data_IF_969104728160
#
_entry.id   IF_969104728160
#
_cell.length_a   1.000
_cell.length_b   1.000
_cell.length_c   1.000
_cell.angle_alpha   90.00
_cell.angle_beta   90.00
_cell.angle_gamma   90.00
#
_symmetry.space_group_name_H-M   'P 1'
#
loop_
_entity.id
_entity.type
_entity.pdbx_description
1 polymer ?
#
# COMPACT_ATOMS: atom_id res chain seq x y z
N UNK A 1 -34.53 20.11 7.53
CA UNK A 1 -34.13 20.33 7.80
C UNK A 1 -33.25 20.15 7.97
N UNK A 2 -33.56 19.74 7.39
CA UNK A 2 -32.72 19.73 6.85
C UNK A 2 -32.64 19.60 6.38
N UNK A 3 -32.26 19.64 6.50
CA UNK A 3 -32.06 19.00 5.98
C UNK A 3 -31.52 19.32 6.08
N UNK A 4 -31.15 19.32 6.10
CA UNK A 4 -30.10 19.42 6.97
C UNK A 4 -29.76 18.86 7.10
N UNK A 5 -30.30 17.90 7.54
CA UNK A 5 -29.55 17.79 7.53
C UNK A 5 -29.21 17.61 7.13
N UNK A 6 -29.95 18.04 7.21
CA UNK A 6 -29.91 17.77 6.25
C UNK A 6 -29.72 17.70 5.35
N UNK A 7 -28.81 17.98 5.77
CA UNK A 7 -28.36 16.85 4.04
C UNK A 7 -28.94 15.45 4.57
N UNK A 8 -29.01 15.00 3.38
CA UNK A 8 -29.71 13.88 3.44
C UNK A 8 -28.57 12.94 3.29
N UNK A 9 -28.78 11.64 3.87
CA UNK A 9 -27.45 10.35 3.51
C UNK A 9 -27.83 10.63 1.94
N UNK A 10 -28.49 10.80 1.09
CA UNK A 10 -28.67 10.25 -0.01
C UNK A 10 -27.64 11.53 -0.73
N UNK A 11 -27.50 12.94 -0.48
CA UNK A 11 -26.58 13.71 -0.99
C UNK A 11 -25.49 13.32 -0.14
N UNK A 12 -25.49 12.38 0.59
CA UNK A 12 -23.99 12.46 1.01
C UNK A 12 -23.10 11.16 0.36
N UNK A 13 -23.81 10.10 0.12
CA UNK A 13 -23.91 9.32 -0.57
C UNK A 13 -24.50 8.63 -2.26
N UNK A 14 -25.63 9.03 -2.20
CA UNK A 14 -26.21 8.92 -2.94
C UNK A 14 -25.61 9.80 -4.48
N UNK A 15 -25.52 10.39 -4.12
CA UNK A 15 -25.24 11.38 -5.41
C UNK A 15 -24.15 10.90 -6.29
N UNK A 16 -23.63 10.01 -5.74
CA UNK A 16 -22.59 9.60 -6.85
C UNK A 16 -21.54 10.51 -6.99
N UNK A 17 -21.34 11.66 -7.23
CA UNK A 17 -20.95 13.10 -7.07
C UNK A 17 -19.63 12.62 -5.81
N UNK A 18 -20.28 12.93 -4.51
CA UNK A 18 -19.18 12.88 -3.62
C UNK A 18 -18.86 11.02 -3.84
N UNK A 19 -19.42 10.71 -3.61
CA UNK A 19 -18.74 9.11 -4.38
C UNK A 19 -17.34 8.66 -5.35
N UNK A 20 -17.69 9.53 -6.23
CA UNK A 20 -16.97 9.77 -7.24
C UNK A 20 -15.57 10.70 -6.94
N UNK A 21 -15.67 11.57 -6.38
CA UNK A 21 -14.96 12.24 -5.92
C UNK A 21 -13.94 11.27 -5.17
N UNK A 22 -14.89 10.64 -4.11
CA UNK A 22 -13.40 10.06 -3.11
C UNK A 22 -12.85 8.85 -3.73
N UNK A 23 -13.85 8.27 -4.55
CA UNK A 23 -13.18 6.85 -5.51
C UNK A 23 -11.81 7.66 -6.32
N UNK A 24 -11.82 8.94 -6.59
CA UNK A 24 -10.61 9.58 -7.64
C UNK A 24 -9.52 9.85 -6.45
N UNK A 25 -9.67 9.91 -5.81
CA UNK A 25 -8.73 10.72 -4.16
C UNK A 25 -7.33 9.09 -4.38
N UNK A 26 -6.35 10.12 -4.90
CA UNK A 26 -5.23 8.52 -5.28
C UNK A 26 -4.91 9.12 -3.61
N UNK A 27 -4.40 7.81 -3.50
CA UNK A 27 -3.39 6.90 -2.72
C UNK A 27 -2.32 6.65 -2.77
N UNK A 28 -1.30 6.62 -1.71
CA UNK A 28 0.26 5.97 -2.03
C UNK A 28 0.06 4.61 -1.15
N UNK A 29 0.45 3.66 -2.29
CA UNK A 29 0.86 2.22 -2.15
C UNK A 29 2.44 1.99 -2.04
N UNK A 30 2.89 1.18 -0.79
CA UNK A 30 4.20 1.24 -0.29
C UNK A 30 4.25 -0.09 -0.85
N UNK A 31 5.34 -0.47 -0.71
CA UNK A 31 5.75 -1.75 -1.12
C UNK A 31 6.92 -2.56 -0.14
N UNK A 32 6.66 -3.29 0.87
CA UNK A 32 7.64 -3.02 1.81
C UNK A 32 9.01 -4.43 1.38
N UNK A 33 9.67 -4.12 1.11
CA UNK A 33 10.89 -5.37 0.47
C UNK A 33 11.24 -5.86 1.77
N UNK A 34 11.74 -5.57 3.18
CA UNK A 34 12.00 -6.11 3.70
C UNK A 34 12.55 -4.57 5.26
N UNK A 35 13.21 -5.82 5.96
CA UNK A 35 13.96 -4.73 7.05
C UNK A 35 15.35 -5.16 7.43
N UNK A 36 15.55 -4.56 8.07
CA UNK A 36 17.46 -4.94 8.80
C UNK A 36 17.59 -4.33 9.87
N UNK A 37 17.88 -5.53 10.34
CA UNK A 37 18.38 -4.33 11.80
C UNK A 37 19.88 -4.40 12.28
N UNK A 38 20.74 -3.35 13.08
CA UNK A 38 21.81 -3.17 12.77
C UNK A 38 22.53 -2.93 14.00
N UNK A 39 23.47 -2.47 14.34
CA UNK A 39 23.61 -1.37 15.79
C UNK A 39 24.48 -0.37 14.96
N UNK A 40 23.92 0.66 15.94
CA UNK A 40 24.20 2.07 15.16
C UNK A 40 25.88 2.13 14.45
N UNK A 41 26.81 1.27 15.73
CA UNK A 41 28.34 1.92 15.09
C UNK A 41 28.23 1.19 13.56
N UNK A 42 27.46 -0.02 13.54
CA UNK A 42 27.58 -0.40 11.79
C UNK A 42 27.24 0.92 10.47
N UNK A 43 25.61 1.34 11.56
CA UNK A 43 25.20 1.96 10.44
C UNK A 43 25.88 3.18 9.62
N UNK A 44 26.73 3.71 11.27
CA UNK A 44 27.67 4.72 11.08
C UNK A 44 28.71 4.75 9.77
N UNK A 45 28.64 3.52 9.39
CA UNK A 45 30.04 3.21 8.54
C UNK A 45 29.24 3.06 7.14
N UNK A 46 28.21 2.96 7.02
CA UNK A 46 27.50 3.01 6.12
C UNK A 46 28.35 4.27 4.97
N UNK A 47 28.37 3.68 3.74
CA UNK A 47 28.64 4.85 2.86
C UNK A 47 28.46 4.48 1.38
N UNK A 48 28.95 5.17 0.62
CA UNK A 48 28.34 5.15 -0.64
C UNK A 48 28.72 3.60 -0.76
N UNK A 49 27.77 2.57 -1.97
CA UNK A 49 28.25 1.57 -2.45
C UNK A 49 27.87 0.28 -0.98
N UNK A 50 27.63 1.01 0.07
CA UNK A 50 27.77 -0.24 1.38
C UNK A 50 26.06 -0.57 0.74
N UNK A 51 26.08 -1.75 0.98
CA UNK A 51 24.97 -2.93 0.95
C UNK A 51 23.82 -3.39 2.36
N UNK A 52 23.03 -3.14 2.50
CA UNK A 52 22.39 -3.01 3.85
C UNK A 52 21.29 -4.60 3.38
N UNK A 53 21.27 -6.00 3.85
CA UNK A 53 20.98 -6.95 3.65
C UNK A 53 19.51 -6.91 4.25
N UNK A 54 18.81 -7.62 3.54
CA UNK A 54 17.25 -7.17 4.28
C UNK A 54 17.40 -8.65 4.68
N UNK A 55 16.44 -8.89 5.66
CA UNK A 55 15.47 -9.98 6.09
C UNK A 55 14.83 -10.64 4.88
N UNK A 56 14.51 -10.72 3.98
CA UNK A 56 13.55 -11.17 2.95
C UNK A 56 14.20 -11.87 1.84
N UNK A 57 13.83 -13.04 1.60
CA UNK A 57 14.56 -13.49 0.63
C UNK A 57 13.44 -13.64 -0.96
N UNK A 58 15.21 -13.40 -1.91
CA UNK A 58 14.55 -13.40 -3.19
C UNK A 58 13.42 -14.32 -3.52
N UNK A 59 12.08 -14.01 -4.36
CA UNK A 59 11.18 -14.84 -4.38
C UNK A 59 9.97 -14.75 -2.96
N UNK A 60 10.39 -14.81 -2.15
CA UNK A 60 9.13 -14.41 -1.38
C UNK A 60 8.52 -13.23 -1.47
N UNK A 61 6.84 -13.11 -0.82
CA UNK A 61 6.15 -12.17 -1.37
C UNK A 61 6.38 -11.37 -0.26
N UNK A 62 6.42 -9.78 -0.87
CA UNK A 62 6.50 -8.91 -0.25
C UNK A 62 5.15 -8.60 0.46
N UNK A 63 5.39 -7.53 1.07
CA UNK A 63 3.67 -6.48 1.74
C UNK A 63 3.61 -5.22 0.77
N UNK A 64 2.37 -5.66 0.46
CA UNK A 64 1.93 -3.81 0.03
C UNK A 64 0.93 -3.46 0.90
N UNK A 65 1.19 -1.87 1.31
CA UNK A 65 0.87 -1.59 2.55
C UNK A 65 0.12 0.11 1.37
N UNK A 66 -1.19 -0.09 2.22
CA UNK A 66 -1.69 0.98 2.28
C UNK A 66 -1.90 2.01 3.68
N UNK A 67 -1.90 3.31 3.79
CA UNK A 67 -1.61 3.88 5.47
C UNK A 67 -1.00 2.88 6.03
N UNK A 68 -0.37 2.60 6.18
CA UNK A 68 0.10 1.90 7.39
C UNK A 68 -0.04 0.06 7.14
N UNK A 69 -1.08 0.06 6.44
CA UNK A 69 -2.22 -1.29 7.01
C UNK A 69 -1.49 -2.29 5.82
N UNK A 70 -1.35 -3.32 5.96
CA UNK A 70 -0.67 -4.72 5.10
C UNK A 70 -2.05 -5.42 4.05
N UNK A 71 -2.28 -4.35 2.60
CA UNK A 71 -3.76 -4.82 2.64
C UNK A 71 -3.43 -5.96 1.25
N UNK A 72 -2.28 -6.59 0.78
CA UNK A 72 -1.97 -7.36 -0.25
C UNK A 72 -0.85 -8.00 0.27
N UNK A 73 -0.27 -9.18 -0.76
CA UNK A 73 0.91 -9.56 -1.14
C UNK A 73 1.33 -9.82 -2.47
N UNK A 74 2.74 -9.64 -2.64
CA UNK A 74 3.08 -10.03 -3.78
C UNK A 74 4.61 -10.39 -4.51
N UNK A 75 4.83 -10.39 -5.64
CA UNK A 75 5.90 -11.04 -6.25
C UNK A 75 6.59 -9.61 -6.83
N UNK A 76 7.66 -9.07 -6.77
CA UNK A 76 8.00 -8.09 -7.67
C UNK A 76 8.40 -8.71 -8.92
N UNK A 77 8.25 -8.18 -9.75
CA UNK A 77 8.26 -8.02 -11.18
C UNK A 77 9.11 -6.79 -12.30
N UNK A 78 9.00 -7.19 -12.82
CA UNK A 78 9.53 -6.07 -14.09
C UNK A 78 8.13 -5.68 -15.27
N UNK A 79 7.64 -3.93 -15.02
CA UNK A 79 6.74 -4.13 -15.62
C UNK A 79 7.04 -3.83 -17.29
N UNK A 80 6.44 -4.76 -18.04
CA UNK A 80 6.85 -5.21 -19.73
C UNK A 80 6.57 -4.18 -20.06
N UNK A 81 5.97 -2.87 -20.19
CA UNK A 81 5.75 -1.93 -20.53
C UNK A 81 6.46 -0.62 -20.54
N UNK A 82 7.13 -0.97 -19.67
CA UNK A 82 8.42 -0.24 -18.98
C UNK A 82 9.33 -0.77 -18.38
N UNK A 83 10.48 -1.17 -18.85
CA UNK A 83 11.07 -2.46 -18.19
C UNK A 83 12.21 -1.80 -17.23
N UNK A 84 12.30 -0.49 -17.14
CA UNK A 84 13.07 0.48 -16.11
C UNK A 84 12.22 0.29 -15.07
N UNK A 85 10.87 -0.37 -14.69
CA UNK A 85 9.78 0.02 -13.43
C UNK A 85 9.62 -1.71 -12.93
N UNK A 86 9.74 -1.53 -11.84
CA UNK A 86 9.01 -2.52 -11.07
C UNK A 86 7.87 -2.48 -10.73
N UNK A 87 7.32 -3.79 -10.56
CA UNK A 87 5.87 -3.57 -10.60
C UNK A 87 5.69 -4.85 -9.15
N UNK A 88 4.60 -5.23 -8.63
CA UNK A 88 3.87 -6.42 -7.85
C UNK A 88 2.98 -6.99 -8.61
N UNK A 89 3.30 -8.45 -8.35
CA UNK A 89 2.15 -9.32 -9.19
C UNK A 89 1.52 -9.57 -8.14
N UNK A 90 0.34 -9.05 -7.62
CA UNK A 90 -0.49 -9.72 -6.45
C UNK A 90 -0.34 -10.78 -6.24
N UNK A 91 -0.26 -12.01 -5.11
CA UNK A 91 -1.00 -13.25 -5.01
C UNK A 91 -1.55 -13.31 -4.01
N UNK A 92 -1.89 -12.52 -3.02
CA UNK A 92 -2.67 -12.30 -2.12
C UNK A 92 -3.10 -11.12 -1.62
N UNK A 93 -4.85 -10.89 -1.80
CA UNK A 93 -5.08 -10.10 -1.01
C UNK A 93 -6.20 -10.15 0.12
N UNK A 94 -5.49 -8.74 1.46
CA UNK A 94 -6.39 -9.26 2.57
C UNK A 94 -7.06 -7.84 2.95
N UNK A 95 -7.16 -7.69 1.86
CA UNK A 95 -8.11 -6.44 2.04
C UNK A 95 -8.67 -5.72 3.10
N UNK A 96 -8.52 -5.02 3.79
CA UNK A 96 -9.84 -4.38 4.47
C UNK A 96 -11.29 -3.96 3.38
N UNK A 97 -10.31 -4.30 2.46
CA UNK A 97 -11.87 -3.95 1.28
C UNK A 97 -12.90 -5.25 1.76
N UNK A 98 -11.98 -6.13 1.92
CA UNK A 98 -13.08 -7.20 2.45
C UNK A 98 -13.76 -6.83 3.66
N UNK A 99 -14.00 -6.33 4.46
CA UNK A 99 -14.72 -5.97 5.27
C UNK A 99 -14.78 -6.52 6.25
N UNK A 100 -14.22 -6.54 6.64
CA UNK A 100 -14.38 -7.11 7.91
C UNK A 100 -14.70 -6.71 8.24
N UNK A 101 -15.71 -7.30 8.79
CA UNK A 101 -16.50 -6.97 9.43
C UNK A 101 -16.64 -6.79 10.53
N UNK A 102 -16.01 -7.06 10.39
CA UNK A 102 -15.93 -6.96 11.50
C UNK A 102 -15.78 -7.03 11.99
N UNK A 103 -15.99 -6.74 11.83
CA UNK A 103 -15.96 -6.52 11.84
C UNK A 103 -16.10 -6.65 12.33
#
# INVERSE_FOLDING_TARGET
MGSREGRTREELLGHGRNLDSILRVPVMIQVVLGTATMAVSSLMKLGRGAIVPLDHRVGEPVDVVVNGRVIARGEVVVVEDDNSRFGVSLTEIMGPLATEPNA
#
